data_IF_480688243243
#
_entry.id   IF_480688243243
#
_cell.length_a   1.000
_cell.length_b   1.000
_cell.length_c   1.000
_cell.angle_alpha   90.00
_cell.angle_beta   90.00
_cell.angle_gamma   90.00
#
_symmetry.space_group_name_H-M   'P 1'
#
loop_
_entity.id
_entity.type
_entity.pdbx_description
1 polymer ?
#
# COMPACT_ATOMS: atom_id res chain seq x y z
N UNK A 1 3.92 5.04 -30.33
CA UNK A 1 4.88 4.84 -29.89
C UNK A 1 5.57 5.88 -28.75
N UNK A 2 5.90 7.20 -29.19
CA UNK A 2 6.22 8.18 -28.49
C UNK A 2 5.78 8.95 -27.42
N UNK A 3 4.25 8.95 -27.76
CA UNK A 3 3.19 9.37 -26.78
C UNK A 3 3.52 8.22 -25.12
N UNK A 4 3.18 6.87 -25.64
CA UNK A 4 3.72 6.28 -24.56
C UNK A 4 4.64 6.09 -23.46
N UNK A 5 5.75 5.92 -24.30
CA UNK A 5 7.36 6.68 -23.53
C UNK A 5 7.13 7.87 -22.54
N UNK A 6 6.87 8.99 -23.06
CA UNK A 6 6.70 10.39 -22.83
C UNK A 6 5.69 9.80 -21.48
N UNK A 7 4.75 9.40 -21.08
CA UNK A 7 3.66 8.86 -20.16
C UNK A 7 4.62 7.84 -19.30
N UNK A 8 5.03 6.66 -19.49
CA UNK A 8 6.33 6.09 -18.80
C UNK A 8 6.80 7.04 -18.42
N UNK A 9 7.44 7.95 -18.28
CA UNK A 9 8.99 9.02 -18.08
C UNK A 9 8.46 9.70 -16.95
N UNK A 10 7.15 10.66 -17.44
CA UNK A 10 6.34 11.19 -16.47
C UNK A 10 6.12 10.58 -14.89
N UNK A 11 6.00 9.48 -15.31
CA UNK A 11 4.95 8.47 -14.02
C UNK A 11 6.58 7.97 -13.06
N UNK A 12 7.46 7.60 -14.05
CA UNK A 12 8.79 7.28 -13.73
C UNK A 12 9.24 8.24 -12.33
N UNK A 13 9.17 9.81 -13.28
CA UNK A 13 9.81 11.21 -12.54
C UNK A 13 9.06 11.21 -11.19
N UNK A 14 7.47 11.04 -11.05
CA UNK A 14 6.35 11.57 -10.29
C UNK A 14 6.32 10.62 -8.87
N UNK A 15 7.16 9.27 -9.74
CA UNK A 15 6.93 7.96 -8.52
C UNK A 15 8.64 8.03 -7.74
N UNK A 16 9.58 8.97 -8.26
CA UNK A 16 10.84 9.45 -7.90
C UNK A 16 10.30 10.29 -7.18
N UNK A 17 10.02 11.25 -7.27
CA UNK A 17 9.63 12.47 -6.23
C UNK A 17 8.83 12.30 -5.28
N UNK A 18 7.81 11.32 -5.45
CA UNK A 18 7.47 11.00 -4.07
C UNK A 18 7.84 10.42 -3.64
N UNK A 19 8.90 9.12 -4.04
CA UNK A 19 9.53 8.21 -3.16
C UNK A 19 10.67 8.77 -2.36
N UNK A 20 11.26 10.08 -2.69
CA UNK A 20 12.14 10.78 -2.11
C UNK A 20 11.60 11.45 -1.39
N UNK A 21 10.09 12.50 -1.52
CA UNK A 21 9.41 13.04 -0.27
C UNK A 21 9.19 11.66 0.93
N UNK A 22 8.55 10.84 0.52
CA UNK A 22 7.88 9.90 1.71
C UNK A 22 9.09 9.50 2.49
N UNK A 23 10.46 9.17 1.88
CA UNK A 23 11.71 8.71 3.05
C UNK A 23 12.22 10.12 3.31
N UNK A 24 12.38 11.39 3.14
CA UNK A 24 12.50 12.86 3.56
C UNK A 24 11.64 13.27 4.64
N UNK A 25 10.10 12.33 4.87
CA UNK A 25 9.24 12.70 5.96
C UNK A 25 9.96 11.74 6.75
N UNK A 26 9.73 10.49 6.50
CA UNK A 26 10.02 9.43 7.51
C UNK A 26 11.09 9.56 8.41
N UNK A 27 12.42 10.20 7.96
CA UNK A 27 13.55 10.38 8.39
C UNK A 27 13.71 11.84 9.11
N UNK A 28 12.48 12.46 9.33
CA UNK A 28 12.12 13.43 10.06
C UNK A 28 11.12 12.87 11.52
N UNK A 29 10.78 11.83 11.16
CA UNK A 29 9.73 11.22 12.15
C UNK A 29 8.14 11.28 12.20
N UNK A 30 8.28 12.34 10.44
CA UNK A 30 6.85 12.54 10.21
C UNK A 30 6.32 11.32 9.74
N UNK A 31 5.28 10.34 9.66
CA UNK A 31 4.78 8.90 9.43
C UNK A 31 3.89 9.22 8.67
N UNK A 32 2.93 10.46 9.09
CA UNK A 32 1.10 10.16 8.81
C UNK A 32 1.41 10.28 7.27
N UNK A 33 2.29 10.84 6.24
CA UNK A 33 2.29 10.42 5.21
C UNK A 33 2.33 9.04 4.11
N UNK A 34 2.71 7.84 5.55
CA UNK A 34 1.88 6.55 5.48
C UNK A 34 1.21 5.95 4.70
N UNK A 35 0.19 6.62 5.56
CA UNK A 35 -1.36 6.06 6.09
C UNK A 35 -2.13 6.90 4.97
N UNK A 36 -1.59 8.45 4.31
CA UNK A 36 -2.11 8.98 3.27
C UNK A 36 -1.66 8.23 2.29
N UNK A 37 -0.62 7.65 2.09
CA UNK A 37 -0.13 7.15 0.54
C UNK A 37 -1.37 5.41 0.67
N UNK A 38 -1.56 5.33 1.30
CA UNK A 38 -3.14 3.85 1.33
C UNK A 38 -4.28 4.61 0.59
N UNK A 39 -4.69 5.74 0.74
CA UNK A 39 -5.73 6.19 0.01
C UNK A 39 -5.25 6.40 -1.49
N UNK A 40 -4.04 7.33 -1.56
CA UNK A 40 -3.31 7.62 -2.71
C UNK A 40 -2.86 6.70 -3.85
N UNK A 41 -2.75 5.40 -3.22
CA UNK A 41 -2.30 4.12 -4.36
C UNK A 41 -4.06 3.28 -4.67
N UNK A 42 -4.73 3.10 -3.87
CA UNK A 42 -5.47 2.73 -3.77
C UNK A 42 -6.83 2.64 -5.11
N UNK A 43 -6.55 3.62 -5.73
CA UNK A 43 -7.32 4.34 -6.70
C UNK A 43 -6.18 3.32 -8.01
N UNK A 44 -4.84 3.92 -7.76
CA UNK A 44 -4.16 2.82 -8.97
C UNK A 44 -3.87 1.18 -9.16
N UNK A 45 -3.59 1.11 -7.81
CA UNK A 45 -3.96 -0.35 -7.49
C UNK A 45 -5.22 -1.46 -8.18
N UNK A 46 -6.10 -0.53 -8.26
CA UNK A 46 -7.60 -0.93 -8.64
C UNK A 46 -7.74 -1.28 -10.35
N UNK A 47 -6.78 0.07 -10.49
CA UNK A 47 -6.67 -0.12 -12.57
C UNK A 47 -5.72 -0.91 -12.44
N UNK A 48 -4.44 -1.20 -11.97
CA UNK A 48 -3.48 -2.22 -12.29
C UNK A 48 -3.90 -3.41 -11.81
N UNK A 49 -4.35 -3.98 -10.87
CA UNK A 49 -4.85 -5.20 -10.51
C UNK A 49 -6.30 -5.76 -11.33
N UNK A 50 -6.86 -4.47 -11.11
CA UNK A 50 -8.69 -5.00 -11.55
C UNK A 50 -9.08 -5.42 -10.79
N UNK A 51 -9.35 -4.62 -9.62
CA UNK A 51 -9.38 -5.10 -8.36
C UNK A 51 -10.58 -4.19 -7.39
N UNK A 52 -10.77 -4.36 -6.50
CA UNK A 52 -12.23 -3.40 -5.93
C UNK A 52 -11.65 -3.42 -4.52
N UNK A 53 -10.44 -3.06 -4.40
CA UNK A 53 -9.62 -2.88 -2.68
C UNK A 53 -10.76 -1.46 -2.36
N UNK A 54 -10.53 -1.91 -0.76
CA UNK A 54 -11.12 -0.89 -0.22
C UNK A 54 -10.25 -0.11 1.34
N UNK A 55 -9.62 0.77 1.28
CA UNK A 55 -9.13 1.27 2.38
C UNK A 55 -9.43 0.62 3.84
N UNK A 56 -9.01 -0.58 4.46
CA UNK A 56 -9.71 -0.81 5.76
C UNK A 56 -9.40 0.05 7.00
N UNK A 57 -8.56 0.77 7.18
CA UNK A 57 -8.82 1.82 8.25
C UNK A 57 -10.03 2.26 8.18
N UNK A 58 -11.49 2.95 7.29
CA UNK A 58 -12.37 3.17 7.31
C UNK A 58 -13.82 2.24 7.95
N UNK A 59 -12.90 0.87 8.39
CA UNK A 59 -13.48 -0.05 9.50
C UNK A 59 -13.17 -0.21 10.30
N UNK A 60 -11.85 -0.30 10.80
CA UNK A 60 -10.86 -0.33 12.09
C UNK A 60 -9.99 1.03 11.73
N UNK A 61 -9.63 1.68 12.68
CA UNK A 61 -8.26 2.56 12.64
C UNK A 61 -6.90 1.21 12.87
N UNK A 62 -5.87 1.93 12.03
CA UNK A 62 -4.91 1.22 12.35
C UNK A 62 -5.13 -0.71 11.66
N UNK A 63 -6.09 -1.12 10.80
CA UNK A 63 -6.21 -2.25 10.53
C UNK A 63 -5.57 -3.18 10.61
N UNK A 64 -4.84 -4.10 11.47
CA UNK A 64 -3.61 -5.42 11.51
C UNK A 64 -3.51 -5.26 10.33
N UNK A 65 -2.21 -5.79 10.09
CA UNK A 65 -1.17 -6.77 9.05
C UNK A 65 -1.13 -5.97 7.31
N UNK A 66 -2.77 -5.70 7.73
CA UNK A 66 -3.29 -5.03 5.75
C UNK A 66 -3.75 -3.89 6.10
N UNK A 67 -3.69 -3.00 4.80
CA UNK A 67 -4.35 -1.56 4.47
C UNK A 67 -5.10 -1.89 3.67
N UNK A 68 -5.25 -2.59 2.56
CA UNK A 68 -6.46 -2.65 1.76
C UNK A 68 -6.89 -4.14 1.59
N UNK A 69 -8.21 -3.86 1.25
CA UNK A 69 -8.84 -5.23 1.05
C UNK A 69 -10.44 -5.46 -0.26
N UNK A 70 -10.07 -6.56 -0.73
CA UNK A 70 -11.23 -6.84 -1.46
C UNK A 70 -11.68 -8.05 -0.86
N UNK A 71 -12.92 -8.12 -0.34
CA UNK A 71 -13.54 -9.36 0.32
C UNK A 71 -14.13 -10.43 -0.61
N UNK A 72 -14.40 -9.70 -1.53
CA UNK A 72 -14.95 -10.37 -2.50
C UNK A 72 -14.10 -11.37 -3.86
N UNK A 73 -13.07 -10.92 -4.11
CA UNK A 73 -11.82 -11.07 -4.53
C UNK A 73 -10.93 -11.92 -3.78
N UNK A 74 -11.26 -12.09 -2.07
CA UNK A 74 -10.65 -12.63 -0.93
C UNK A 74 -8.67 -11.66 -1.21
N UNK A 75 -8.31 -10.47 -1.78
CA UNK A 75 -7.18 -10.04 -2.17
C UNK A 75 -7.20 -8.90 -1.41
N UNK A 76 -5.99 -8.66 -0.64
CA UNK A 76 -5.16 -7.42 1.00
C UNK A 76 -3.83 -7.13 -0.38
N UNK A 77 -3.81 -6.32 0.60
CA UNK A 77 -2.82 -5.59 0.34
C UNK A 77 -2.06 -4.63 1.59
N UNK A 78 -0.77 -4.88 1.30
CA UNK A 78 -0.23 -4.27 2.78
C UNK A 78 0.81 -2.98 2.41
N UNK A 79 0.45 -1.67 2.88
CA UNK A 79 1.36 -0.39 1.87
C UNK A 79 2.44 -0.31 3.09
N UNK A 80 3.57 -0.05 2.92
CA UNK A 80 4.71 0.20 3.26
C UNK A 80 5.82 0.96 2.96
N UNK A 81 6.49 1.69 3.73
CA UNK A 81 7.77 2.35 3.09
C UNK A 81 9.09 1.96 3.42
N UNK A 82 8.91 0.94 4.18
CA UNK A 82 10.34 -0.19 4.49
C UNK A 82 9.75 -1.66 4.55
N UNK A 83 11.35 -1.92 3.67
CA UNK A 83 11.04 -3.48 3.47
C UNK A 83 11.70 -4.63 4.07
N UNK A 84 12.22 -4.34 5.29
CA UNK A 84 13.24 -4.97 6.47
C UNK A 84 12.12 -6.52 6.61
N UNK A 85 12.82 -7.43 6.63
CA UNK A 85 12.61 -9.05 6.94
C UNK A 85 11.71 -9.04 8.08
N UNK A 86 12.32 -8.43 9.31
CA UNK A 86 12.09 -8.60 10.47
C UNK A 86 10.41 -8.14 10.76
N UNK A 87 10.48 -7.01 9.54
CA UNK A 87 8.66 -6.62 9.52
C UNK A 87 7.96 -7.02 8.78
N UNK A 88 8.32 -7.80 7.56
CA UNK A 88 7.55 -9.02 6.90
C UNK A 88 7.30 -10.01 7.99
N UNK A 89 7.90 -10.59 8.31
CA UNK A 89 7.88 -11.63 9.40
C UNK A 89 6.47 -11.36 10.44
N UNK A 90 6.67 -9.83 11.39
CA UNK A 90 5.76 -9.29 11.62
C UNK A 90 4.71 -9.28 11.35
N UNK A 91 4.77 -8.63 10.52
CA UNK A 91 3.20 -8.76 9.62
C UNK A 91 2.45 -9.86 9.37
N UNK A 92 3.29 -11.02 8.67
CA UNK A 92 2.90 -12.77 8.91
C UNK A 92 2.13 -13.00 9.95
N UNK A 93 2.93 -12.88 11.16
CA UNK A 93 2.46 -12.84 12.23
C UNK A 93 1.47 -12.54 12.88
N UNK A 94 1.09 -11.21 12.81
CA UNK A 94 -0.08 -10.16 12.83
C UNK A 94 -1.33 -10.73 11.71
N UNK A 95 -1.17 -11.49 10.77
CA UNK A 95 -2.17 -11.97 10.00
C UNK A 95 -2.43 -13.02 10.19
N UNK A 96 -2.05 -13.74 10.38
CA UNK A 96 -2.65 -15.10 11.42
C UNK A 96 -3.21 -15.12 13.01
N UNK A 97 -2.51 -14.18 13.61
CA UNK A 97 -2.86 -14.12 14.69
C UNK A 97 -4.06 -13.18 15.30
N UNK A 98 -4.65 -12.24 14.05
CA UNK A 98 -5.68 -11.73 14.01
C UNK A 98 -6.95 -12.81 12.39
N UNK A 99 -6.39 -13.79 12.51
CA UNK A 99 -7.93 -14.48 11.59
C UNK A 99 -7.79 -13.99 10.34
N UNK A 100 -6.91 -13.05 9.91
CA UNK A 100 -7.13 -12.41 8.60
C UNK A 100 -7.27 -13.37 7.33
N UNK A 101 -6.30 -14.33 7.50
CA UNK A 101 -5.82 -15.89 6.42
C UNK A 101 -7.23 -16.22 6.51
N UNK A 102 -7.91 -16.19 7.44
CA UNK A 102 -9.67 -16.71 7.01
C UNK A 102 -10.51 -16.48 5.71
N UNK A 103 -9.97 -14.71 5.58
CA UNK A 103 -11.21 -13.81 4.65
C UNK A 103 -10.34 -13.62 3.64
N UNK A 104 -8.66 -13.50 3.48
CA UNK A 104 -8.37 -13.23 2.48
C UNK A 104 -7.03 -14.08 1.65
N UNK A 105 -7.04 -14.25 1.17
CA UNK A 105 -5.79 -15.19 0.44
C UNK A 105 -4.12 -14.81 -0.17
#
# INVERSE_FOLDING_TARGET
>A
MLIKMQLINELEHDFSVLTSYITSQNSRGLTDINKEMEEYLLPILNVVYKANLINLNKFKYNYPAIDLGDIKSKRCVQITSTSGKTKFDKTIEKFISHNINSTYN
#
